data_IF_351648240362
#
_entry.id   IF_351648240362
#
_cell.length_a   1.000
_cell.length_b   1.000
_cell.length_c   1.000
_cell.angle_alpha   90.00
_cell.angle_beta   90.00
_cell.angle_gamma   90.00
#
_symmetry.space_group_name_H-M   'P 1'
#
loop_
_entity.id
_entity.type
_entity.pdbx_description
1 polymer ?
#
# COMPACT_ATOMS: atom_id res chain seq x y z
N UNK A 1 15.34 21.04 -11.11
CA UNK A 1 14.47 20.71 -9.94
C UNK A 1 13.82 19.32 -10.02
N UNK A 2 14.24 18.56 -9.58
CA UNK A 2 14.00 17.04 -9.74
C UNK A 2 12.76 16.96 -8.62
N UNK A 3 11.48 16.99 -9.30
CA UNK A 3 10.15 17.01 -8.58
C UNK A 3 9.97 15.55 -8.84
N UNK A 4 10.30 14.66 -7.54
CA UNK A 4 9.46 13.60 -7.43
C UNK A 4 7.93 13.70 -7.59
N UNK A 5 7.31 13.57 -8.47
CA UNK A 5 5.83 13.41 -8.27
C UNK A 5 5.23 12.16 -8.09
N UNK A 6 4.63 12.52 -6.86
CA UNK A 6 4.16 11.25 -6.08
C UNK A 6 2.70 11.15 -6.84
N UNK A 7 2.11 9.60 -6.99
CA UNK A 7 1.23 9.36 -7.10
C UNK A 7 0.24 8.71 -6.50
N UNK A 8 -0.96 8.56 -6.45
CA UNK A 8 -2.38 7.80 -5.63
C UNK A 8 -2.07 6.38 -5.90
N UNK A 9 -1.86 5.71 -5.01
CA UNK A 9 -1.46 4.14 -5.40
C UNK A 9 -3.07 3.51 -5.90
N UNK A 10 -3.92 4.53 -5.51
CA UNK A 10 -5.73 3.77 -5.72
C UNK A 10 -5.86 4.28 -7.41
N UNK A 11 -5.63 5.35 -7.48
CA UNK A 11 -6.02 6.15 -8.71
C UNK A 11 -5.13 6.23 -9.82
N UNK A 12 -4.12 6.32 -9.26
CA UNK A 12 -2.80 6.83 -10.63
C UNK A 12 -2.85 8.34 -10.65
N UNK A 13 -3.75 8.92 -10.08
CA UNK A 13 -3.51 10.33 -10.17
C UNK A 13 -2.14 11.00 -9.72
N UNK A 14 -1.58 12.22 -10.50
CA UNK A 14 -0.81 12.81 -9.85
C UNK A 14 -0.93 13.88 -8.58
N UNK A 15 -0.29 13.42 -7.55
CA UNK A 15 -0.79 14.33 -6.10
C UNK A 15 0.58 15.27 -5.39
N UNK A 16 0.39 16.23 -5.16
CA UNK A 16 1.21 17.57 -4.78
C UNK A 16 0.92 17.29 -2.72
N UNK A 17 2.95 17.44 -2.97
CA UNK A 17 2.84 17.23 -1.28
C UNK A 17 2.14 18.06 -0.39
N UNK A 18 1.92 19.64 -0.83
CA UNK A 18 1.57 20.04 -0.30
C UNK A 18 -0.17 19.89 0.31
N UNK A 19 -0.78 19.12 -0.58
CA UNK A 19 -2.17 18.93 -0.48
C UNK A 19 -3.03 17.44 -0.45
N UNK A 20 -1.89 16.40 -0.77
CA UNK A 20 -2.07 15.53 -0.05
C UNK A 20 -2.30 15.04 1.31
N UNK A 21 -3.21 13.94 1.27
CA UNK A 21 -3.36 13.44 3.16
C UNK A 21 -2.18 12.34 2.39
N UNK A 22 -1.67 11.80 3.57
CA UNK A 22 -0.43 11.10 3.98
C UNK A 22 -1.17 9.86 4.88
N UNK A 23 -1.18 8.58 4.87
CA UNK A 23 -1.12 7.80 5.26
C UNK A 23 -0.36 6.22 4.89
N UNK A 24 0.04 5.79 6.11
CA UNK A 24 1.54 4.68 5.83
C UNK A 24 2.37 5.12 4.91
N UNK A 25 2.77 6.03 5.45
CA UNK A 25 3.87 6.81 4.12
C UNK A 25 3.66 6.55 2.90
N UNK A 26 2.51 6.47 2.38
CA UNK A 26 2.01 6.83 1.13
C UNK A 26 0.93 8.13 0.37
N UNK A 27 0.99 8.59 -0.67
CA UNK A 27 0.34 10.04 -0.76
C UNK A 27 -0.80 9.65 -1.19
N UNK A 28 -2.29 10.18 -1.03
CA UNK A 28 -3.48 10.48 -1.81
C UNK A 28 -4.17 11.43 -2.34
N UNK A 29 -4.74 11.53 -3.12
CA UNK A 29 -5.48 12.74 -3.66
C UNK A 29 -6.99 12.82 -2.49
N UNK A 30 -7.75 11.71 -1.81
CA UNK A 30 -8.38 11.89 -1.05
C UNK A 30 -8.55 11.05 0.04
N UNK A 31 -8.91 11.51 1.03
CA UNK A 31 -9.03 10.86 2.41
C UNK A 31 -9.72 9.39 2.25
N UNK A 32 -10.51 9.58 0.87
CA UNK A 32 -11.63 7.74 0.80
C UNK A 32 -10.51 7.03 0.04
N UNK A 33 -9.46 7.34 -0.15
CA UNK A 33 -8.71 6.59 -1.05
C UNK A 33 -7.49 6.38 0.05
N UNK A 34 -7.23 6.82 0.95
CA UNK A 34 -6.53 6.90 1.93
C UNK A 34 -7.16 5.45 3.39
N UNK A 35 -8.21 5.87 2.89
CA UNK A 35 -9.54 4.77 3.75
C UNK A 35 -9.02 3.29 3.27
N UNK A 36 -9.24 3.36 2.02
CA UNK A 36 -9.88 1.77 0.73
C UNK A 36 -8.17 1.58 0.76
N UNK A 37 -7.00 2.10 0.71
CA UNK A 37 -5.89 1.53 0.98
C UNK A 37 -5.54 1.07 2.01
N UNK A 38 -6.08 1.48 3.51
CA UNK A 38 -6.08 0.87 5.05
C UNK A 38 -6.68 -0.71 4.56
N UNK A 39 -7.71 -0.63 4.14
CA UNK A 39 -8.56 -1.81 3.82
C UNK A 39 -7.52 -2.88 2.86
N UNK A 40 -7.60 -2.32 1.46
CA UNK A 40 -6.53 -3.34 1.10
C UNK A 40 -5.60 -4.02 1.81
N UNK A 41 -4.96 -2.83 2.19
CA UNK A 41 -3.53 -3.43 2.97
C UNK A 41 -3.47 -4.32 3.77
N UNK A 42 -4.66 -4.24 4.94
CA UNK A 42 -5.39 -5.09 6.00
C UNK A 42 -6.06 -6.77 5.41
N UNK A 43 -6.16 -6.57 4.35
CA UNK A 43 -6.62 -8.09 3.23
C UNK A 43 -5.24 -8.61 2.98
N UNK A 44 -4.86 -8.15 2.07
CA UNK A 44 -3.41 -8.39 1.84
C UNK A 44 -2.34 -9.19 3.25
N UNK A 45 -2.34 -8.61 4.06
CA UNK A 45 -1.39 -8.68 5.28
C UNK A 45 -2.30 -10.58 5.91
N UNK A 46 -3.57 -10.15 6.09
CA UNK A 46 -4.88 -11.73 6.37
C UNK A 46 -4.34 -12.76 5.01
N UNK A 47 -4.22 -12.41 4.20
CA UNK A 47 -4.00 -13.12 2.84
C UNK A 47 -2.76 -13.60 2.91
N UNK A 48 -1.65 -12.74 2.90
CA UNK A 48 -0.41 -13.13 3.37
C UNK A 48 0.27 -14.22 4.35
N UNK A 49 -0.83 -13.99 5.39
CA UNK A 49 -0.70 -14.90 6.77
C UNK A 49 -1.22 -16.03 6.85
N UNK A 50 -2.25 -15.77 5.72
CA UNK A 50 -3.14 -17.53 5.15
C UNK A 50 -2.33 -18.18 4.38
N UNK A 51 -1.56 -17.54 3.38
CA UNK A 51 -0.23 -17.91 2.44
C UNK A 51 0.81 -18.81 3.19
N UNK A 52 1.48 -17.38 4.30
CA UNK A 52 2.42 -18.41 5.34
C UNK A 52 2.15 -19.45 6.10
N UNK A 53 0.89 -19.81 6.34
CA UNK A 53 0.54 -20.60 6.92
C UNK A 53 0.11 -21.63 6.28
N UNK A 54 -0.78 -21.60 4.83
CA UNK A 54 -0.83 -23.17 4.13
C UNK A 54 -0.05 -23.12 3.19
N UNK A 55 1.62 -22.33 3.31
CA UNK A 55 2.95 -22.71 2.32
C UNK A 55 3.90 -22.22 3.68
N UNK A 56 3.83 -22.74 4.74
CA UNK A 56 4.45 -22.89 5.69
C UNK A 56 6.41 -23.28 5.36
N UNK A 57 7.41 -22.11 4.85
CA UNK A 57 8.80 -22.50 4.26
C UNK A 57 9.14 -24.01 4.93
N UNK A 58 9.04 -25.18 4.28
CA UNK A 58 9.41 -26.20 4.34
C UNK A 58 10.59 -26.03 4.08
N UNK A 59 11.71 -25.90 4.90
CA UNK A 59 13.39 -25.67 5.26
C UNK A 59 13.67 -26.43 3.69
N UNK A 60 14.44 -25.52 3.31
CA UNK A 60 15.33 -25.60 2.68
C UNK A 60 16.57 -26.72 2.48
N UNK A 61 16.22 -27.83 1.70
CA UNK A 61 17.43 -29.08 1.73
C UNK A 61 18.68 -28.62 2.53
N UNK A 62 19.08 -29.01 3.47
CA UNK A 62 20.43 -29.54 3.85
C UNK A 62 20.92 -30.93 3.57
#
# INVERSE_FOLDING_TARGET
>A
MFGFKKYCPICGVEVDKKTTHKRFGKYFCNEEHANRFVIIKTEEENQQEEYRKNHPRRGGCC
#
